data_IF_624198642775
#
_entry.id   IF_624198642775
#
_cell.length_a   1.000
_cell.length_b   1.000
_cell.length_c   1.000
_cell.angle_alpha   90.00
_cell.angle_beta   90.00
_cell.angle_gamma   90.00
#
_symmetry.space_group_name_H-M   'P 1'
#
loop_
_entity.id
_entity.type
_entity.pdbx_description
1 polymer ?
#
# COMPACT_ATOMS: atom_id res chain seq x y z
N UNK A 1 -7.89 -10.96 -29.47
CA UNK A 1 -7.89 -10.84 -28.96
C UNK A 1 -8.22 -9.86 -28.26
N UNK A 2 -7.91 -9.20 -27.78
CA UNK A 2 -8.88 -8.36 -27.10
C UNK A 2 -7.65 -8.19 -25.85
N UNK A 3 -6.65 -8.64 -25.70
CA UNK A 3 -6.07 -8.42 -24.53
C UNK A 3 -5.51 -7.18 -24.46
N UNK A 4 -5.60 -5.76 -25.88
CA UNK A 4 -4.95 -4.95 -25.40
C UNK A 4 -6.06 -3.49 -24.81
N UNK A 5 -7.32 -4.18 -24.53
CA UNK A 5 -8.01 -3.70 -24.14
C UNK A 5 -7.90 -3.77 -22.23
N UNK A 6 -7.45 -4.98 -21.34
CA UNK A 6 -6.84 -5.19 -20.42
C UNK A 6 -6.22 -3.82 -19.84
N UNK A 7 -6.81 -3.39 -19.03
CA UNK A 7 -5.80 -2.46 -17.87
C UNK A 7 -5.29 -3.04 -16.94
N UNK A 8 -4.25 -2.60 -16.25
CA UNK A 8 -3.67 -2.85 -15.17
C UNK A 8 -4.49 -3.77 -14.07
N UNK A 9 -5.77 -3.22 -13.58
CA UNK A 9 -6.54 -3.76 -12.61
C UNK A 9 -7.24 -5.05 -13.09
N UNK A 10 -7.43 -5.11 -14.50
CA UNK A 10 -8.00 -6.69 -14.83
C UNK A 10 -6.78 -7.68 -15.27
N UNK A 11 -5.89 -7.17 -14.75
CA UNK A 11 -4.55 -8.59 -14.90
C UNK A 11 -4.72 -9.00 -13.58
N UNK A 12 -5.03 -7.85 -12.70
CA UNK A 12 -4.55 -8.49 -11.21
C UNK A 12 -5.50 -9.93 -10.91
N UNK A 13 -4.93 -10.69 -10.45
CA UNK A 13 -6.23 -12.40 -10.09
C UNK A 13 -6.06 -11.70 -8.19
N UNK A 14 -7.51 -11.82 -8.18
CA UNK A 14 -7.86 -12.05 -6.69
C UNK A 14 -8.32 -13.69 -6.37
N UNK A 15 -7.90 -13.80 -4.74
CA UNK A 15 -7.25 -12.93 -4.06
C UNK A 15 -5.85 -12.94 -4.42
N UNK A 16 -5.17 -12.52 -4.03
CA UNK A 16 -3.51 -12.31 -3.76
C UNK A 16 -2.87 -11.32 -2.95
N UNK A 17 -1.83 -11.28 -2.64
CA UNK A 17 -1.08 -10.56 -1.97
C UNK A 17 -0.41 -9.20 -2.66
N UNK A 18 -1.16 -8.01 -2.60
CA UNK A 18 -0.77 -7.07 -3.13
C UNK A 18 0.52 -6.01 -3.06
N UNK A 19 1.52 -5.75 -3.70
CA UNK A 19 2.10 -4.54 -3.30
C UNK A 19 1.75 -3.49 -3.09
N UNK A 20 1.93 -2.57 -2.27
CA UNK A 20 1.31 -1.40 -1.72
C UNK A 20 2.97 -0.69 -1.25
N UNK A 21 2.54 0.49 -2.60
CA UNK A 21 4.19 1.45 -1.56
C UNK A 21 3.90 2.31 -1.31
N UNK A 22 4.56 2.79 -0.23
CA UNK A 22 3.69 4.14 0.68
C UNK A 22 4.98 5.06 0.75
N UNK A 23 4.89 6.18 0.43
CA UNK A 23 5.98 6.80 0.70
C UNK A 23 5.56 8.34 1.26
N UNK A 24 6.51 9.08 2.20
CA UNK A 24 6.60 9.73 3.00
C UNK A 24 7.57 10.80 3.39
N UNK A 25 7.55 11.79 4.00
CA UNK A 25 8.87 12.42 4.66
C UNK A 25 8.82 11.51 6.02
N UNK A 26 10.40 11.10 6.68
CA UNK A 26 10.71 10.75 7.78
C UNK A 26 9.95 10.93 9.00
N UNK A 27 9.34 10.70 9.60
CA UNK A 27 8.69 10.67 10.87
C UNK A 27 7.97 9.73 11.48
N UNK A 28 8.92 9.81 12.90
CA UNK A 28 8.91 8.32 14.04
C UNK A 28 7.58 7.16 13.78
N UNK A 29 6.67 8.19 13.45
CA UNK A 29 4.97 7.74 13.43
C UNK A 29 5.10 7.09 11.86
N UNK A 30 5.42 7.03 11.45
CA UNK A 30 4.72 7.13 9.83
C UNK A 30 4.51 5.57 9.49
N UNK A 31 5.28 4.55 9.87
CA UNK A 31 5.31 3.20 9.75
C UNK A 31 4.30 2.80 10.54
N UNK A 32 4.02 3.03 12.18
CA UNK A 32 3.07 3.17 12.86
C UNK A 32 2.05 3.41 11.87
N UNK A 33 1.97 4.13 11.81
CA UNK A 33 0.32 4.76 11.22
C UNK A 33 -0.03 4.29 9.83
N UNK A 34 0.82 3.85 9.33
CA UNK A 34 0.23 3.16 8.03
C UNK A 34 0.10 1.67 8.32
N UNK A 35 0.61 0.95 9.53
CA UNK A 35 0.11 -0.50 9.81
C UNK A 35 -1.45 0.04 9.94
N UNK A 36 -1.56 0.91 11.25
CA UNK A 36 -2.15 0.98 11.95
C UNK A 36 -4.05 1.17 10.47
N UNK A 37 -3.63 2.46 9.45
CA UNK A 37 -4.60 2.90 8.31
C UNK A 37 -4.75 1.06 7.95
N UNK A 38 -3.34 -0.15 7.35
CA UNK A 38 -4.14 -1.18 6.74
C UNK A 38 -4.62 -2.19 7.59
N UNK A 39 -4.22 -2.15 8.76
CA UNK A 39 -4.90 -2.76 9.75
C UNK A 39 -6.45 -2.81 9.85
N UNK A 40 -6.99 -1.34 9.98
CA UNK A 40 -8.54 -1.18 9.97
C UNK A 40 -9.18 -1.76 8.85
N UNK A 41 -8.31 -1.85 7.77
CA UNK A 41 -9.17 -2.26 6.27
C UNK A 41 -9.09 -3.89 6.18
N UNK A 42 -8.10 -4.65 6.93
CA UNK A 42 -7.77 -5.66 6.51
C UNK A 42 -6.68 -6.24 8.29
N UNK A 43 -7.60 -6.58 8.73
CA UNK A 43 -6.92 -7.06 10.25
C UNK A 43 -5.82 -7.95 10.30
N UNK A 44 -5.92 -8.70 8.86
CA UNK A 44 -4.74 -10.11 8.84
C UNK A 44 -3.17 -9.47 8.80
N UNK A 45 -3.18 -8.71 7.91
CA UNK A 45 -2.09 -7.62 7.60
C UNK A 45 -0.68 -8.34 8.61
N UNK A 46 -0.20 -8.41 7.90
CA UNK A 46 1.12 -9.22 8.92
C UNK A 46 2.17 -7.73 8.66
N UNK A 47 2.17 -7.11 9.67
CA UNK A 47 4.03 -5.75 9.22
C UNK A 47 5.06 -6.14 9.15
N UNK A 48 5.00 -7.91 9.97
CA UNK A 48 6.72 -7.94 9.71
C UNK A 48 7.62 -8.37 8.32
N UNK A 49 6.20 -8.09 7.42
CA UNK A 49 6.80 -8.58 5.94
C UNK A 49 7.22 -7.35 5.21
N UNK A 50 6.50 -5.94 6.09
CA UNK A 50 7.22 -4.65 5.32
C UNK A 50 8.60 -4.69 5.25
N UNK A 51 8.67 -4.12 3.62
CA UNK A 51 10.10 -3.64 3.36
C UNK A 51 9.68 -2.15 3.17
N UNK A 52 11.09 -1.79 4.17
CA UNK A 52 11.39 -0.43 4.54
C UNK A 52 12.24 0.03 3.80
N UNK A 53 12.14 1.24 2.65
CA UNK A 53 13.75 1.77 2.34
C UNK A 53 13.86 3.35 2.37
N UNK A 54 14.94 3.86 3.18
CA UNK A 54 14.84 5.23 3.09
C UNK A 54 15.57 5.50 1.88
N UNK A 55 15.07 7.50 1.49
CA UNK A 55 16.61 8.13 0.76
C UNK A 55 17.38 8.10 0.93
N UNK A 56 18.33 8.53 -0.28
CA UNK A 56 19.81 8.88 0.45
C UNK A 56 19.92 9.86 1.18
N UNK A 57 18.99 10.94 1.27
CA UNK A 57 19.55 11.80 1.53
C UNK A 57 18.22 11.93 3.21
N UNK A 58 17.80 10.67 3.78
CA UNK A 58 17.11 10.84 4.93
C UNK A 58 15.72 11.45 5.16
N UNK A 59 15.40 11.94 4.01
CA UNK A 59 14.25 12.73 3.89
C UNK A 59 13.35 12.10 3.61
N UNK A 60 12.89 10.89 3.07
CA UNK A 60 11.89 10.10 2.42
C UNK A 60 12.04 8.56 2.79
N UNK A 61 10.42 7.95 3.55
CA UNK A 61 10.75 6.86 3.34
C UNK A 61 9.67 5.77 2.63
N UNK A 62 9.84 4.75 2.19
CA UNK A 62 9.10 4.12 1.28
C UNK A 62 9.07 2.58 2.14
N UNK A 63 7.45 2.83 2.14
CA UNK A 63 7.03 0.90 2.98
C UNK A 63 6.30 0.12 1.49
N UNK A 64 6.80 -0.69 1.15
CA UNK A 64 6.28 -1.42 0.48
C UNK A 64 5.29 -2.77 1.28
N UNK A 65 4.56 -2.75 1.29
CA UNK A 65 3.40 -3.49 2.52
C UNK A 65 2.25 -4.70 1.53
N UNK A 66 2.95 -6.00 1.64
CA UNK A 66 2.20 -6.78 0.71
C UNK A 66 0.43 -7.40 2.04
N UNK A 67 -0.37 -6.98 0.93
CA UNK A 67 -1.77 -6.81 1.20
C UNK A 67 -2.69 -7.92 0.79
N UNK A 68 -3.01 -8.66 1.84
CA UNK A 68 -3.70 -10.05 1.47
C UNK A 68 -5.16 -9.52 0.70
N UNK A 69 -5.37 -9.14 -0.39
CA UNK A 69 -6.80 -8.86 -0.69
C UNK A 69 -7.88 -9.77 -1.76
N UNK A 70 -9.39 -9.92 -1.50
CA UNK A 70 -10.04 -10.55 -1.90
C UNK A 70 -10.59 -10.10 -3.43
N UNK A 71 -11.13 -8.65 -3.43
CA UNK A 71 -11.38 -7.99 -4.46
C UNK A 71 -10.70 -6.86 -4.51
N UNK A 72 -11.17 -6.16 -6.08
CA UNK A 72 -10.87 -5.00 -6.11
C UNK A 72 -11.41 -3.30 -5.53
N UNK A 73 -12.60 -3.59 -5.11
CA UNK A 73 -12.84 -2.28 -3.96
C UNK A 73 -12.37 -2.70 -2.70
N UNK A 74 -11.78 -3.81 -2.13
CA UNK A 74 -11.17 -3.83 -0.94
C UNK A 74 -9.78 -3.18 -1.02
N UNK A 75 -8.98 -3.70 -2.17
CA UNK A 75 -7.88 -3.09 -2.62
C UNK A 75 -7.87 -1.03 -3.04
N UNK A 76 -8.84 -0.95 -3.39
CA UNK A 76 -9.10 0.56 -3.82
C UNK A 76 -9.21 1.41 -2.54
N UNK A 77 -10.57 0.33 -1.44
CA UNK A 77 -10.85 1.09 -0.53
C UNK A 77 -9.72 1.37 0.79
N UNK A 78 -8.62 0.42 0.55
CA UNK A 78 -7.05 0.83 1.36
C UNK A 78 -6.35 1.64 0.17
N UNK A 79 -5.98 2.08 -0.59
CA UNK A 79 -5.53 2.70 -1.46
C UNK A 79 -5.95 4.36 -1.05
N UNK A 80 -7.68 4.17 -0.85
CA UNK A 80 -8.07 5.79 -0.47
C UNK A 80 -8.11 6.16 0.88
N UNK A 81 -8.13 5.17 1.16
CA UNK A 81 -7.50 5.53 3.47
C UNK A 81 -6.07 5.63 3.19
N UNK A 82 -5.23 5.37 2.63
CA UNK A 82 -3.69 5.20 2.80
C UNK A 82 -4.03 7.40 2.34
N UNK A 83 -4.10 7.35 1.30
CA UNK A 83 -3.74 8.35 0.30
C UNK A 83 -4.33 9.48 0.78
N UNK A 84 -5.27 9.32 1.70
CA UNK A 84 -6.49 10.38 2.60
C UNK A 84 -5.33 10.91 3.63
N UNK A 85 -4.54 10.33 4.19
CA UNK A 85 -4.00 11.47 5.14
C UNK A 85 -3.25 11.75 5.38
N UNK A 86 -2.77 13.48 5.69
CA UNK A 86 -1.99 13.67 5.37
C UNK A 86 -0.19 13.70 5.66
N UNK A 87 -0.22 12.48 6.41
CA UNK A 87 1.46 12.27 6.57
C UNK A 87 1.84 11.42 5.03
N UNK A 88 1.03 10.73 4.46
CA UNK A 88 1.27 9.99 3.55
C UNK A 88 1.29 10.26 2.00
N UNK A 89 2.73 10.73 1.18
CA UNK A 89 2.61 11.50 0.00
C UNK A 89 2.36 11.10 -1.29
N UNK A 90 2.81 9.91 -1.34
CA UNK A 90 2.82 8.83 -2.46
C UNK A 90 2.19 7.73 -1.99
N UNK A 91 1.23 6.95 -2.51
CA UNK A 91 0.37 6.00 -2.83
C UNK A 91 1.15 5.23 -3.93
N UNK A 92 1.72 4.15 -4.49
CA UNK A 92 1.59 3.14 -5.51
C UNK A 92 1.08 2.31 -5.58
#
# INVERSE_FOLDING_TARGET
>A
MSDQNQSPETLIEFPCHFPIKVMGEVHDEFTSTVIEIIKQKNGKFDPSTIEMKGSSEGRYISLTCFVYVTSKPELDDIYRSLSSHPMIKVVL
#
